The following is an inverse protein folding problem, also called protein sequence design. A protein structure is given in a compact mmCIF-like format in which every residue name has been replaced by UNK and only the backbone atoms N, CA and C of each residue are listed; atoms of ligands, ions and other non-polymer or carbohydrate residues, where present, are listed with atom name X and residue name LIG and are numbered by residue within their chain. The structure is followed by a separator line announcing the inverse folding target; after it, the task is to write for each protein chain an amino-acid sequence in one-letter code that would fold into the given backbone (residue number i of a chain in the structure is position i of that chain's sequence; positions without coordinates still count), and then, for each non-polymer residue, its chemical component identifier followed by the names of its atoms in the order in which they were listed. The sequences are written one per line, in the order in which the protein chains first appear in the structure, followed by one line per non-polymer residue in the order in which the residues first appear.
data_IF_473346395851
#
_entry.id   IF_473346395851
#
_cell.length_a   1.000
_cell.length_b   1.000
_cell.length_c   1.000
_cell.angle_alpha   90.00
_cell.angle_beta   90.00
_cell.angle_gamma   90.00
#
_symmetry.space_group_name_H-M   'P 1'
#
loop_
_entity.id
_entity.type
_entity.pdbx_description
1 polymer ?
#
# COMPACT_ATOMS: atom_id res chain seq x y z
N UNK A 1 18.49 29.18 -41.87
CA UNK A 1 17.01 29.61 -40.78
C UNK A 1 17.49 28.96 -39.54
N UNK A 2 18.52 29.68 -38.56
CA UNK A 2 19.37 29.04 -37.78
C UNK A 2 18.27 28.49 -36.67
N UNK A 3 17.53 27.50 -36.11
CA UNK A 3 16.49 27.42 -35.14
C UNK A 3 17.65 28.09 -34.03
N UNK A 4 17.78 29.03 -33.28
CA UNK A 4 18.14 28.88 -31.55
C UNK A 4 17.70 27.78 -30.94
N UNK A 5 18.36 27.19 -29.63
CA UNK A 5 17.77 26.25 -28.94
C UNK A 5 17.25 27.34 -28.09
N UNK A 6 15.92 26.40 -27.69
CA UNK A 6 14.93 27.26 -26.78
C UNK A 6 15.29 26.61 -25.81
N UNK A 7 15.21 27.81 -24.72
CA UNK A 7 15.71 27.33 -23.05
C UNK A 7 15.00 26.06 -22.74
N UNK A 8 15.56 25.48 -21.72
CA UNK A 8 15.23 24.51 -21.14
C UNK A 8 14.21 25.22 -20.42
N UNK A 9 13.26 24.81 -19.91
CA UNK A 9 11.46 24.99 -19.92
C UNK A 9 11.59 24.45 -17.98
N UNK A 10 12.04 25.44 -17.39
CA UNK A 10 11.79 25.59 -16.08
C UNK A 10 10.78 24.81 -15.21
N UNK A 11 10.25 24.00 -15.59
CA UNK A 11 8.93 23.11 -15.13
C UNK A 11 9.26 23.26 -13.30
N UNK A 12 7.69 24.18 -12.94
CA UNK A 12 7.36 24.71 -11.32
C UNK A 12 6.58 23.03 -10.45
N UNK A 13 7.40 22.79 -10.37
CA UNK A 13 7.01 21.07 -9.26
C UNK A 13 5.79 21.49 -8.87
N UNK A 14 5.38 22.58 -8.51
CA UNK A 14 4.12 22.65 -7.41
C UNK A 14 2.89 22.54 -8.28
N UNK A 15 3.70 23.23 -9.61
CA UNK A 15 2.31 22.84 -11.21
C UNK A 15 2.09 21.95 -11.66
N UNK A 16 3.07 21.27 -11.28
CA UNK A 16 3.54 19.25 -11.60
C UNK A 16 2.21 18.95 -11.03
N UNK A 17 2.28 19.16 -9.64
CA UNK A 17 1.93 18.49 -8.53
C UNK A 17 0.43 19.00 -8.89
N UNK A 18 -0.19 20.07 -8.83
CA UNK A 18 -1.45 20.84 -9.49
C UNK A 18 -2.41 19.64 -10.27
N UNK A 19 -1.69 19.79 -11.60
CA UNK A 19 -1.97 19.02 -12.55
C UNK A 19 -2.18 17.27 -12.50
N UNK A 20 -1.39 16.72 -11.44
CA UNK A 20 -1.49 15.29 -11.03
C UNK A 20 -2.71 15.14 -10.30
N UNK A 21 -2.90 15.70 -9.13
CA UNK A 21 -3.98 16.04 -8.55
C UNK A 21 -5.69 16.11 -9.46
N UNK A 22 -5.38 17.16 -10.16
CA UNK A 22 -6.61 17.90 -10.88
C UNK A 22 -7.00 15.86 -11.83
N UNK A 23 -5.96 15.17 -12.48
CA UNK A 23 -5.98 14.18 -13.29
C UNK A 23 -6.63 13.39 -12.55
N UNK A 24 -6.03 13.27 -11.68
CA UNK A 24 -6.53 12.17 -9.94
C UNK A 24 -8.28 12.13 -9.58
N UNK A 25 -8.38 13.75 -9.62
CA UNK A 25 -9.68 13.96 -9.35
C UNK A 25 -10.90 13.91 -10.63
N UNK A 26 -9.81 13.83 -11.79
CA UNK A 26 -11.42 14.67 -12.70
C UNK A 26 -12.04 15.80 -12.81
N UNK A 27 -11.80 16.49 -11.61
CA UNK A 27 -12.68 17.36 -11.39
C UNK A 27 -12.03 18.64 -10.68
N UNK A 28 -11.59 19.71 -10.97
CA UNK A 28 -10.75 21.10 -10.81
C UNK A 28 -11.35 21.47 -8.36
N UNK A 29 -13.17 21.59 -8.56
CA UNK A 29 -13.62 21.78 -7.03
C UNK A 29 -12.78 20.43 -6.37
N UNK A 30 -13.09 19.35 -6.42
CA UNK A 30 -12.63 18.59 -5.47
C UNK A 30 -11.12 18.05 -5.46
N UNK A 31 -10.13 18.63 -6.63
CA UNK A 31 -8.71 18.82 -6.49
C UNK A 31 -8.23 20.29 -5.70
N UNK A 32 -9.32 21.37 -5.81
CA UNK A 32 -9.10 22.28 -4.92
C UNK A 32 -9.13 21.65 -3.78
N UNK A 33 -9.79 21.60 -3.08
CA UNK A 33 -10.48 20.82 -1.96
C UNK A 33 -9.44 19.90 -1.32
N UNK A 34 -9.07 19.13 -2.19
CA UNK A 34 -7.64 18.14 -1.44
C UNK A 34 -6.57 18.68 -1.57
N UNK A 35 -5.91 19.82 -2.41
CA UNK A 35 -4.56 20.60 -2.08
C UNK A 35 -5.49 21.92 -1.14
N UNK A 36 -6.34 22.17 -0.66
CA UNK A 36 -6.66 23.33 0.00
C UNK A 36 -6.48 24.64 -0.52
N UNK A 37 -6.53 25.03 -1.79
CA UNK A 37 -6.29 26.11 -2.40
C UNK A 37 -7.79 26.13 -3.07
N UNK A 38 -8.02 27.66 -3.24
CA UNK A 38 -8.88 28.25 -3.96
C UNK A 38 -9.33 27.58 -5.40
N UNK A 39 -10.44 27.17 -6.11
CA UNK A 39 -10.33 26.98 -7.26
C UNK A 39 -10.13 27.78 -8.31
N UNK A 40 -10.47 28.91 -8.75
CA UNK A 40 -10.03 29.75 -9.49
C UNK A 40 -8.16 30.04 -9.37
N UNK A 41 -7.83 29.56 -8.40
CA UNK A 41 -6.37 29.64 -8.09
C UNK A 41 -5.95 28.44 -8.64
N UNK A 42 -6.01 27.35 -8.56
CA UNK A 42 -5.90 26.19 -9.06
C UNK A 42 -6.02 26.15 -10.59
N UNK A 43 -7.27 26.95 -10.89
CA UNK A 43 -7.01 26.89 -12.86
C UNK A 43 -6.48 27.88 -13.44
N UNK A 44 -6.38 28.84 -12.56
CA UNK A 44 -5.01 29.87 -12.98
C UNK A 44 -3.34 29.15 -13.09
N UNK A 45 -2.91 28.29 -11.97
CA UNK A 45 -1.80 27.54 -12.34
C UNK A 45 -1.73 26.78 -13.03
N UNK A 46 -2.97 25.75 -13.63
CA UNK A 46 -2.78 24.94 -14.21
C UNK A 46 -2.91 25.34 -15.84
N UNK A 47 -3.51 26.50 -15.67
CA UNK A 47 -3.55 27.34 -17.27
C UNK A 47 -1.95 27.86 -17.41
N UNK A 48 -1.25 28.52 -16.57
CA UNK A 48 0.26 28.84 -16.04
C UNK A 48 0.92 27.63 -16.82
N UNK A 49 0.88 26.36 -16.65
CA UNK A 49 1.69 25.34 -16.79
C UNK A 49 1.46 24.99 -18.07
N UNK A 50 0.42 24.49 -18.82
CA UNK A 50 -0.40 24.92 -19.76
C UNK A 50 0.55 25.55 -20.71
N UNK A 51 0.58 27.28 -20.60
CA UNK A 51 1.08 27.79 -21.29
C UNK A 51 3.17 27.62 -21.38
N UNK A 52 3.41 27.17 -20.27
CA UNK A 52 5.04 26.66 -20.13
C UNK A 52 5.65 25.64 -21.06
N UNK A 53 3.82 24.07 -21.07
CA UNK A 53 4.36 23.53 -21.68
C UNK A 53 4.19 23.65 -23.25
N UNK A 54 3.25 25.01 -23.81
CA UNK A 54 2.57 24.80 -25.45
C UNK A 54 1.83 24.08 -25.81
N UNK A 55 1.34 23.36 -24.50
CA UNK A 55 0.51 22.79 -24.81
C UNK A 55 -0.81 22.24 -23.86
N UNK A 56 -2.51 22.20 -24.18
CA UNK A 56 -3.32 21.60 -23.60
C UNK A 56 -3.43 20.68 -22.56
N UNK A 57 -3.89 20.84 -21.29
CA UNK A 57 -3.37 18.93 -21.01
C UNK A 57 -4.58 18.80 -20.35
N UNK A 58 -5.86 19.88 -20.21
CA UNK A 58 -7.23 19.36 -19.95
C UNK A 58 -8.33 19.82 -20.58
N UNK A 59 -9.32 19.14 -21.15
CA UNK A 59 -11.08 19.05 -21.94
C UNK A 59 -11.65 19.88 -20.91
N UNK A 60 -12.27 20.93 -21.18
CA UNK A 60 -13.40 21.01 -19.62
C UNK A 60 -15.01 20.79 -20.28
N UNK A 61 -15.91 19.85 -19.65
CA UNK A 61 -16.85 19.38 -20.66
C UNK A 61 -18.03 19.72 -18.99
N UNK A 62 -18.90 19.65 -19.42
CA UNK A 62 -20.42 19.77 -19.05
C UNK A 62 -20.29 18.64 -17.78
N UNK A 63 -19.78 17.50 -17.95
CA UNK A 63 -19.83 16.38 -16.73
C UNK A 63 -18.52 16.67 -16.20
N UNK A 64 -17.23 17.51 -15.88
CA UNK A 64 -16.09 17.72 -15.56
C UNK A 64 -14.87 17.50 -16.51
N UNK A 65 -14.23 17.54 -15.64
CA UNK A 65 -12.76 17.59 -16.46
C UNK A 65 -12.03 16.07 -17.17
N UNK A 66 -11.38 15.59 -18.15
CA UNK A 66 -11.00 14.52 -18.82
C UNK A 66 -8.95 15.75 -19.50
N UNK A 67 -7.93 14.19 -19.44
CA UNK A 67 -7.08 14.54 -20.11
C UNK A 67 -6.93 14.96 -21.40
N UNK A 68 -6.26 15.30 -22.13
CA UNK A 68 -6.41 15.87 -23.59
C UNK A 68 -5.18 14.75 -23.94
N UNK A 69 -4.45 14.21 -25.20
CA UNK A 69 -4.04 13.31 -25.90
C UNK A 69 -2.33 14.00 -25.03
N UNK A 70 -1.89 15.42 -24.92
CA UNK A 70 -0.98 15.74 -24.31
C UNK A 70 -1.04 15.67 -22.78
N UNK A 71 -2.34 15.76 -22.12
CA UNK A 71 -2.58 15.26 -20.85
C UNK A 71 -1.68 13.86 -20.34
N UNK A 72 -2.59 13.22 -21.13
CA UNK A 72 -2.06 11.84 -21.09
C UNK A 72 -0.59 11.32 -21.42
N UNK A 73 0.40 11.92 -22.19
CA UNK A 73 1.56 11.58 -22.36
C UNK A 73 2.20 12.45 -20.95
N UNK A 74 1.66 13.66 -20.69
CA UNK A 74 2.45 14.27 -19.44
C UNK A 74 2.23 13.59 -18.37
N UNK A 75 0.98 13.03 -18.15
CA UNK A 75 0.76 12.15 -16.73
C UNK A 75 1.68 11.55 -16.29
N UNK A 76 2.34 10.73 -16.92
CA UNK A 76 3.08 9.45 -16.21
C UNK A 76 4.28 10.11 -16.08
N UNK A 77 4.80 11.02 -16.92
CA UNK A 77 5.97 12.06 -16.64
C UNK A 77 6.25 12.51 -15.58
N UNK A 78 4.86 13.31 -15.08
CA UNK A 78 4.70 14.42 -14.39
C UNK A 78 4.63 13.47 -12.99
N UNK A 79 4.36 12.66 -13.00
CA UNK A 79 4.54 11.36 -11.69
C UNK A 79 6.01 10.76 -11.30
N UNK A 80 6.46 10.95 -12.28
CA UNK A 80 7.72 10.47 -12.42
C UNK A 80 8.70 11.53 -12.35
N UNK A 81 8.61 12.95 -12.21
CA UNK A 81 9.54 13.78 -12.08
C UNK A 81 9.05 14.27 -10.56
N UNK A 82 7.69 14.23 -9.89
CA UNK A 82 7.31 14.49 -8.69
C UNK A 82 8.23 13.30 -7.55
N UNK A 83 8.22 12.06 -8.13
CA UNK A 83 9.58 11.13 -7.37
C UNK A 83 10.63 11.39 -7.64
N UNK A 84 11.27 11.64 -8.46
CA UNK A 84 12.48 12.34 -8.69
C UNK A 84 12.78 13.15 -7.32
N UNK A 85 12.08 14.11 -7.69
CA UNK A 85 11.86 15.20 -7.13
C UNK A 85 11.92 15.09 -5.27
N UNK A 86 11.25 14.10 -4.93
CA UNK A 86 10.60 13.57 -3.42
C UNK A 86 12.06 12.60 -3.24
N UNK A 87 12.73 11.70 -4.18
CA UNK A 87 14.16 11.26 -3.78
C UNK A 87 14.86 12.09 -3.88
N UNK A 88 15.40 13.14 -4.35
CA UNK A 88 16.31 14.12 -4.19
C UNK A 88 16.82 14.88 -2.87
N UNK A 89 15.33 15.00 -2.38
CA UNK A 89 15.57 15.67 -1.18
C UNK A 89 15.34 14.51 -0.24
N UNK A 90 14.90 13.51 -0.30
CA UNK A 90 14.95 12.23 0.88
C UNK A 90 16.53 11.91 0.89
N UNK A 91 17.21 11.60 -0.56
CA UNK A 91 18.42 11.82 -0.32
C UNK A 91 19.24 12.64 0.61
N UNK A 92 19.11 13.84 0.20
CA UNK A 92 20.02 14.97 0.87
C UNK A 92 19.57 14.60 2.07
N UNK A 93 18.54 14.97 2.79
CA UNK A 93 18.23 14.27 4.25
C UNK A 93 18.87 13.24 4.88
N UNK A 94 18.85 12.34 4.46
CA UNK A 94 19.73 10.67 4.64
C UNK A 94 21.22 10.99 4.77
N UNK A 95 21.68 11.97 3.70
CA UNK A 95 23.26 12.52 3.55
C UNK A 95 23.13 13.02 5.21
N UNK A 96 22.63 14.07 5.24
CA UNK A 96 22.55 14.97 6.38
C UNK A 96 22.01 14.34 7.84
N UNK A 97 21.62 13.12 7.47
CA UNK A 97 21.39 12.57 9.05
C UNK A 97 21.61 10.91 8.69
N UNK A 98 22.80 10.52 9.16
CA UNK A 98 23.29 9.34 7.99
C UNK A 98 23.20 8.29 8.86
N UNK A 99 22.19 8.42 10.42
CA UNK A 99 22.51 7.57 11.04
C UNK A 99 20.80 7.13 11.46
N UNK A 100 19.80 7.46 10.37
CA UNK A 100 18.54 7.27 10.64
C UNK A 100 18.28 6.19 10.26
N UNK A 101 17.19 5.31 10.24
CA UNK A 101 16.22 4.45 9.59
C UNK A 101 14.78 4.35 10.13
N UNK A 102 14.13 4.01 8.96
CA UNK A 102 12.44 4.11 9.71
C UNK A 102 11.90 2.85 8.99
N UNK A 103 11.78 1.56 9.38
CA UNK A 103 10.56 0.44 8.83
C UNK A 103 9.06 0.67 9.16
N UNK A 104 8.56 0.60 7.88
CA UNK A 104 7.31 0.88 7.62
C UNK A 104 6.54 -1.02 7.99
N UNK A 105 5.69 -1.08 8.97
CA UNK A 105 4.97 -2.67 8.55
C UNK A 105 3.54 -2.18 8.36
N UNK A 106 2.30 -3.57 7.99
CA UNK A 106 1.41 -3.15 8.04
C UNK A 106 0.52 -3.73 8.81
N UNK A 107 -1.05 -3.58 8.67
CA UNK A 107 -1.83 -4.26 9.43
C UNK A 107 -1.23 -5.63 10.44
N UNK A 108 -1.53 -5.79 11.42
CA UNK A 108 -1.25 -6.47 12.33
C UNK A 108 0.28 -7.65 12.59
N UNK A 109 1.06 -6.56 12.08
CA UNK A 109 2.72 -7.59 11.74
C UNK A 109 3.33 -6.69 13.24
N UNK A 110 4.17 -7.24 13.53
CA UNK A 110 5.03 -7.30 15.09
C UNK A 110 6.25 -6.89 13.91
N UNK A 111 7.12 -6.17 14.71
CA UNK A 111 8.68 -5.39 13.61
C UNK A 111 9.43 -5.38 15.11
N UNK A 112 8.95 -4.92 15.99
CA UNK A 112 9.57 -4.74 17.90
C UNK A 112 10.83 -6.02 17.81
N UNK A 113 10.85 -6.88 17.59
CA UNK A 113 12.20 -7.74 17.64
C UNK A 113 13.00 -6.99 17.30
N UNK A 114 13.33 -7.35 15.63
CA UNK A 114 13.73 -6.62 14.47
C UNK A 114 14.24 -5.41 15.31
N UNK A 115 13.63 -4.07 15.35
CA UNK A 115 13.66 -2.92 15.47
C UNK A 115 14.76 -2.75 16.90
N UNK A 116 14.23 -3.33 17.72
CA UNK A 116 15.11 -3.58 18.98
C UNK A 116 16.49 -4.37 18.77
N UNK A 117 16.69 -5.23 17.97
CA UNK A 117 18.20 -5.97 17.48
C UNK A 117 18.77 -4.34 16.83
N UNK A 118 18.15 -4.28 15.81
CA UNK A 118 18.95 -3.05 14.81
C UNK A 118 19.31 -2.11 15.97
N UNK A 119 19.00 -1.91 16.78
CA UNK A 119 18.78 -0.54 17.93
C UNK A 119 20.03 -0.93 18.70
N UNK A 120 20.08 -2.26 19.50
CA UNK A 120 21.10 -2.65 20.19
C UNK A 120 22.61 -2.80 19.25
N UNK A 121 22.58 -3.37 18.31
CA UNK A 121 23.32 -2.98 17.21
C UNK A 121 24.03 -1.50 16.85
N UNK A 122 23.46 -0.56 16.63
CA UNK A 122 23.79 0.41 16.42
C UNK A 122 22.86 1.61 17.14
N UNK A 123 23.68 2.04 18.80
CA UNK A 123 23.05 2.58 19.49
C UNK A 123 23.02 4.54 19.27
N UNK A 124 23.47 5.00 18.18
CA UNK A 124 23.62 6.23 18.02
C UNK A 124 22.89 5.97 16.28
N UNK A 125 22.34 5.58 16.22
CA UNK A 125 21.09 5.42 15.20
C UNK A 125 19.68 5.59 15.44
N UNK A 126 19.01 6.56 14.99
CA UNK A 126 17.64 7.13 15.16
C UNK A 126 16.59 6.34 14.19
N UNK A 127 16.43 4.94 14.98
CA UNK A 127 15.60 3.88 14.42
C UNK A 127 14.30 3.98 14.83
N UNK A 128 13.04 4.14 13.86
CA UNK A 128 11.36 4.47 14.07
C UNK A 128 10.68 3.07 13.36
N UNK A 129 9.48 3.07 13.69
CA UNK A 129 8.65 2.18 12.76
C UNK A 129 7.66 2.62 12.49
N UNK A 130 6.71 2.45 11.45
CA UNK A 130 5.98 3.38 10.79
C UNK A 130 4.73 2.35 10.38
N UNK A 131 3.75 2.46 11.28
CA UNK A 131 2.18 1.99 10.76
C UNK A 131 1.69 2.43 9.31
N UNK A 132 2.03 1.39 8.23
CA UNK A 132 1.31 1.86 6.84
C UNK A 132 0.07 1.10 6.92
N UNK A 133 -0.91 1.72 6.00
CA UNK A 133 -2.25 1.30 5.19
C UNK A 133 -1.75 -0.08 4.65
N UNK A 134 -2.70 -0.50 4.26
CA UNK A 134 -2.35 -2.06 3.79
C UNK A 134 -2.01 -1.82 1.95
N UNK A 135 -2.28 -0.86 1.31
CA UNK A 135 -1.59 -0.58 -0.04
C UNK A 135 -0.70 0.54 -0.03
N UNK A 136 0.22 0.99 1.27
CA UNK A 136 0.66 2.10 0.60
C UNK A 136 2.01 1.41 0.94
N UNK A 137 2.42 0.34 0.78
CA UNK A 137 3.72 -0.39 1.43
C UNK A 137 4.90 0.16 0.62
N UNK A 138 4.21 -0.27 -1.02
CA UNK A 138 5.46 0.09 -1.91
C UNK A 138 5.53 1.20 -2.29
N UNK A 139 4.43 2.86 -1.93
CA UNK A 139 4.64 3.90 -2.14
C UNK A 139 5.72 4.46 -1.21
N UNK A 140 5.44 4.16 -0.11
CA UNK A 140 5.91 4.71 1.21
C UNK A 140 7.81 4.30 1.11
N UNK A 141 8.09 3.02 0.35
CA UNK A 141 9.64 2.70 0.01
C UNK A 141 9.97 3.90 -1.55
N UNK A 142 8.96 3.65 -2.10
CA UNK A 142 9.47 4.73 -3.85
C UNK A 142 9.75 6.16 -3.24
N UNK A 143 8.78 6.93 -2.05
CA UNK A 143 8.78 8.11 -1.52
C UNK A 143 9.93 8.35 -0.90
N UNK A 144 10.48 7.13 -0.20
CA UNK A 144 11.46 7.29 1.12
C UNK A 144 10.88 7.64 2.32
N UNK A 145 9.52 7.59 2.25
CA UNK A 145 8.89 7.48 3.69
C UNK A 145 9.43 6.65 4.97
N UNK A 146 10.03 5.39 4.22
CA UNK A 146 10.41 4.33 4.67
C UNK A 146 11.58 3.59 4.11
N UNK A 147 12.90 2.88 4.94
CA UNK A 147 13.79 2.42 4.52
C UNK A 147 13.99 0.78 3.82
N UNK A 148 12.91 0.13 4.77
CA UNK A 148 11.72 -0.77 4.36
C UNK A 148 10.84 -1.25 4.98
N UNK A 149 10.13 -2.27 4.67
CA UNK A 149 8.71 -2.22 5.25
C UNK A 149 8.64 -4.05 5.00
N UNK A 150 8.03 -4.25 6.30
CA UNK A 150 7.54 -5.42 6.39
C UNK A 150 6.29 -5.60 6.39
N UNK A 151 5.53 -6.66 5.39
CA UNK A 151 4.02 -6.35 4.58
C UNK A 151 3.69 -7.89 4.62
N UNK A 152 2.59 -7.84 3.80
CA UNK A 152 2.43 -8.94 3.66
C UNK A 152 2.26 -9.42 1.52
N UNK A 153 1.91 -9.98 1.12
CA UNK A 153 1.47 -10.49 -0.45
C UNK A 153 0.09 -10.19 -0.15
N UNK A 154 -0.31 -9.91 -1.47
CA UNK A 154 0.55 -9.69 -2.89
C UNK A 154 0.82 -8.06 -2.53
N UNK A 155 2.04 -7.89 -2.90
CA UNK A 155 2.74 -6.46 -3.38
C UNK A 155 3.29 -6.10 -4.62
N UNK A 156 2.75 -5.09 -5.22
CA UNK A 156 3.52 -4.68 -6.77
C UNK A 156 4.93 -4.76 -6.23
N UNK A 157 5.62 -5.17 -6.96
CA UNK A 157 7.44 -5.41 -7.37
C UNK A 157 8.40 -4.97 -7.82
N UNK A 158 7.50 -4.09 -8.63
CA UNK A 158 8.63 -2.76 -9.83
C UNK A 158 9.21 -1.98 -8.96
N UNK A 159 10.53 -1.94 -8.95
CA UNK A 159 11.60 -1.23 -8.04
C UNK A 159 12.06 -1.69 -6.74
N UNK A 160 11.40 -3.08 -6.60
CA UNK A 160 11.91 -3.34 -5.07
C UNK A 160 12.42 -4.54 -4.83
N UNK A 161 13.50 -5.05 -4.06
CA UNK A 161 13.92 -5.90 -3.73
C UNK A 161 12.90 -6.56 -2.39
N UNK A 162 12.67 -8.33 -2.83
CA UNK A 162 11.29 -8.65 -1.81
C UNK A 162 11.78 -9.85 -1.20
N UNK A 163 12.19 -10.25 -0.27
CA UNK A 163 12.13 -11.58 0.57
C UNK A 163 11.08 -11.83 1.10
N UNK A 164 10.46 -13.59 1.31
CA UNK A 164 9.67 -13.85 2.22
C UNK A 164 10.49 -14.20 3.40
N UNK A 165 10.06 -13.62 4.69
CA UNK A 165 10.43 -13.94 6.20
C UNK A 165 9.51 -15.03 6.49
N UNK A 166 8.50 -15.39 6.22
CA UNK A 166 7.63 -16.17 6.61
C UNK A 166 6.05 -16.75 6.41
N UNK A 167 5.72 -17.75 6.35
CA UNK A 167 4.52 -18.19 5.82
C UNK A 167 3.74 -18.00 6.80
N UNK A 168 2.19 -17.65 6.30
CA UNK A 168 1.07 -17.42 7.69
C UNK A 168 -0.03 -18.56 6.97
N UNK A 169 -0.70 -19.64 8.13
CA UNK A 169 -1.58 -20.36 7.30
C UNK A 169 -3.13 -19.00 6.99
N UNK A 170 -3.77 -19.68 6.55
CA UNK A 170 -4.72 -18.87 6.03
C UNK A 170 -6.04 -19.30 6.80
N UNK A 171 -7.45 -17.99 7.18
CA UNK A 171 -8.04 -18.42 8.21
C UNK A 171 -9.33 -17.42 7.43
N UNK A 172 -10.46 -18.54 8.10
CA UNK A 172 -11.71 -18.14 7.87
C UNK A 172 -12.21 -17.05 8.69
N UNK A 173 -12.38 -16.05 8.83
CA UNK A 173 -12.82 -15.07 9.40
C UNK A 173 -14.81 -14.50 9.63
N UNK A 174 -15.43 -14.95 10.81
CA UNK A 174 -16.82 -14.85 10.80
C UNK A 174 -17.30 -14.97 12.30
N UNK A 175 -18.43 -14.35 12.41
CA UNK A 175 -19.13 -14.11 13.41
C UNK A 175 -19.33 -15.32 14.78
N UNK A 176 -19.05 -15.47 16.11
CA UNK A 176 -19.08 -16.07 17.03
C UNK A 176 -20.50 -17.22 16.14
N UNK A 177 -21.68 -17.01 16.02
CA UNK A 177 -23.17 -17.43 15.65
C UNK A 177 -22.81 -18.18 14.53
N UNK A 178 -21.84 -18.02 13.77
CA UNK A 178 -21.62 -18.80 12.28
C UNK A 178 -22.02 -20.20 12.56
N UNK A 179 -22.68 -21.17 11.29
CA UNK A 179 -22.36 -22.94 11.62
C UNK A 179 -20.97 -22.85 11.19
N UNK A 180 -20.01 -22.42 10.96
CA UNK A 180 -18.76 -22.79 10.87
C UNK A 180 -17.81 -22.27 11.63
N UNK A 181 -18.01 -21.75 12.85
CA UNK A 181 -17.18 -21.12 14.08
C UNK A 181 -16.83 -22.11 14.90
N UNK A 182 -17.48 -23.25 14.65
CA UNK A 182 -17.14 -24.54 15.94
C UNK A 182 -16.37 -25.92 15.30
N UNK A 183 -15.67 -25.55 13.62
CA UNK A 183 -15.64 -26.57 13.20
C UNK A 183 -14.00 -26.14 13.46
N UNK A 184 -13.34 -27.53 13.04
CA UNK A 184 -11.63 -27.90 13.73
C UNK A 184 -10.72 -26.88 11.93
N UNK A 185 -11.49 -27.37 11.09
CA UNK A 185 -11.23 -26.70 9.65
C UNK A 185 -11.98 -26.17 8.68
N UNK A 186 -11.95 -25.60 8.21
CA UNK A 186 -12.94 -25.73 6.56
C UNK A 186 -12.01 -25.52 5.67
N UNK A 187 -12.83 -25.52 4.44
CA UNK A 187 -12.37 -25.74 2.85
C UNK A 187 -13.46 -24.72 2.30
N UNK A 188 -12.51 -24.28 0.65
CA UNK A 188 -13.31 -23.33 -0.22
C UNK A 188 -14.67 -23.53 -0.27
N UNK A 189 -14.82 -24.75 -0.62
CA UNK A 189 -16.54 -25.39 -0.29
C UNK A 189 -17.49 -25.09 0.37
N UNK A 190 -16.84 -25.59 1.60
CA UNK A 190 -17.46 -24.78 2.69
C UNK A 190 -18.29 -23.28 2.62
N UNK A 191 -17.40 -22.41 2.53
CA UNK A 191 -17.37 -20.56 2.19
C UNK A 191 -17.82 -20.84 0.65
N UNK A 192 -18.07 -21.87 0.11
CA UNK A 192 -18.46 -21.44 -1.63
C UNK A 192 -19.84 -20.42 -1.63
N UNK A 193 -20.61 -20.38 -1.08
CA UNK A 193 -21.86 -19.54 -1.00
C UNK A 193 -21.81 -18.33 -0.10
N UNK A 194 -20.98 -18.40 0.66
CA UNK A 194 -20.28 -17.19 1.55
C UNK A 194 -19.79 -16.27 1.10
N UNK A 195 -21.12 -14.45 1.12
CA UNK A 195 -20.09 -13.39 0.54
C UNK A 195 -18.73 -12.72 0.98
N UNK A 196 -17.97 -12.60 0.42
CA UNK A 196 -16.58 -12.01 0.76
C UNK A 196 -16.06 -10.81 0.25
N UNK A 197 -16.03 -9.96 0.81
CA UNK A 197 -15.76 -8.46 1.36
C UNK A 197 -14.77 -7.93 -0.08
N UNK A 198 -14.84 -6.66 -1.25
CA UNK A 198 -13.88 -6.48 -1.99
C UNK A 198 -13.42 -5.01 -1.67
N UNK A 199 -12.49 -4.86 -2.07
CA UNK A 199 -11.67 -3.68 -2.09
C UNK A 199 -11.38 -3.37 -2.94
N UNK A 200 -11.80 -1.71 -3.04
CA UNK A 200 -12.27 -0.66 -3.98
C UNK A 200 -10.73 -0.81 -5.26
N UNK A 201 -10.62 -0.76 -6.13
CA UNK A 201 -10.47 -0.62 -7.22
C UNK A 201 -8.82 -1.20 -6.92
N UNK A 202 -8.59 -2.56 -6.16
CA UNK A 202 -7.21 -3.38 -6.24
C UNK A 202 -7.77 -4.87 -6.19
N UNK A 203 -7.97 -5.22 -7.91
CA UNK A 203 -8.30 -6.40 -8.25
C UNK A 203 -7.01 -7.42 -8.02
N UNK A 204 -5.92 -7.07 -8.09
CA UNK A 204 -4.70 -8.08 -7.21
C UNK A 204 -5.01 -8.24 -5.88
N UNK A 205 -5.12 -7.58 -4.73
CA UNK A 205 -5.52 -7.75 -3.58
C UNK A 205 -6.92 -9.00 -3.64
N UNK A 206 -7.87 -8.36 -4.43
CA UNK A 206 -9.33 -9.46 -4.51
C UNK A 206 -8.73 -10.06 -4.76
N UNK A 207 -8.12 -10.88 -5.90
CA UNK A 207 -7.68 -12.20 -6.40
C UNK A 207 -7.15 -13.04 -5.25
N UNK A 208 -6.18 -12.57 -4.90
CA UNK A 208 -5.09 -13.05 -3.89
C UNK A 208 -6.08 -13.76 -2.60
N UNK A 209 -6.70 -12.23 -2.14
CA UNK A 209 -7.45 -12.69 -0.65
C UNK A 209 -8.47 -13.38 -0.76
N UNK A 210 -9.39 -13.35 -1.44
CA UNK A 210 -10.67 -13.82 -1.59
C UNK A 210 -10.36 -15.32 -2.58
N UNK A 211 -9.34 -15.35 -2.95
CA UNK A 211 -8.86 -16.72 -3.88
C UNK A 211 -9.56 -16.72 -4.92
N UNK A 212 -9.77 -15.73 -5.80
CA UNK A 212 -10.46 -15.46 -7.05
C UNK A 212 -9.81 -15.54 -8.88
N UNK A 213 -9.84 -16.52 -9.50
CA UNK A 213 -11.14 -17.32 -9.15
C UNK A 213 -10.72 -18.88 -8.20
N UNK A 214 -11.48 -19.73 -7.87
CA UNK A 214 -11.82 -20.75 -7.37
C UNK A 214 -10.87 -21.63 -8.13
N UNK A 215 -10.20 -22.75 -7.58
CA UNK A 215 -9.66 -23.84 -7.92
C UNK A 215 -9.80 -24.74 -8.98
N UNK A 216 -11.41 -24.70 -8.72
CA UNK A 216 -12.14 -25.20 -9.77
C UNK A 216 -12.79 -24.32 -11.01
N UNK A 217 -12.17 -22.82 -10.89
CA UNK A 217 -12.51 -21.95 -11.93
C UNK A 217 -13.50 -20.87 -11.35
N UNK A 218 -14.37 -21.60 -10.88
CA UNK A 218 -15.49 -20.93 -10.46
C UNK A 218 -15.42 -19.49 -10.04
N UNK A 219 -16.06 -18.41 -9.95
CA UNK A 219 -15.72 -17.11 -9.16
C UNK A 219 -16.44 -17.17 -7.76
N UNK A 220 -15.33 -16.38 -6.96
CA UNK A 220 -15.73 -16.09 -5.36
C UNK A 220 -16.64 -15.34 -5.36
N UNK A 221 -17.67 -15.66 -4.16
CA UNK A 221 -18.88 -14.88 -4.09
C UNK A 221 -18.96 -13.46 -3.60
N UNK A 222 -19.45 -13.04 -4.79
CA UNK A 222 -19.47 -11.18 -4.47
C UNK A 222 -19.89 -10.63 -2.84
N UNK A 223 -19.29 -9.84 -2.44
CA UNK A 223 -19.75 -8.82 -0.97
C UNK A 223 -19.63 -7.81 -0.87
N UNK A 224 -19.80 -7.31 0.22
CA UNK A 224 -19.97 -5.74 0.20
C UNK A 224 -18.39 -4.87 -0.18
N UNK A 225 -17.98 -3.93 -0.91
CA UNK A 225 -17.16 -3.16 -1.02
C UNK A 225 -16.82 -2.05 0.39
N UNK A 226 -15.61 -2.49 0.70
CA UNK A 226 -14.71 -2.05 1.48
C UNK A 226 -13.94 -0.78 1.45
N UNK A 227 -13.54 0.16 1.59
CA UNK A 227 -12.34 1.50 0.98
C UNK A 227 -11.46 1.36 2.38
N UNK A 228 -12.14 0.74 3.99
CA UNK A 228 -10.73 0.93 4.89
C UNK A 228 -11.25 -0.67 5.54
N UNK A 229 -10.10 -1.27 6.34
CA UNK A 229 -10.33 -2.59 6.74
C UNK A 229 -11.30 -2.59 8.34
N UNK A 230 -11.43 -1.45 8.74
CA UNK A 230 -12.17 -1.11 10.23
C UNK A 230 -13.55 -1.70 9.66
N UNK A 231 -14.04 -1.10 8.47
CA UNK A 231 -15.10 -1.34 7.57
C UNK A 231 -15.76 -3.01 7.78
N UNK A 232 -14.49 -3.75 7.04
CA UNK A 232 -14.79 -5.34 6.91
C UNK A 232 -15.33 -5.64 7.97
N UNK A 233 -14.57 -5.59 9.49
CA UNK A 233 -14.44 -6.29 10.55
C UNK A 233 -16.25 -5.75 11.19
N UNK A 234 -16.70 -4.46 10.71
CA UNK A 234 -18.45 -4.79 11.13
C UNK A 234 -19.07 -5.33 9.99
N UNK A 235 -19.20 -5.51 8.64
CA UNK A 235 -19.56 -6.39 8.05
C UNK A 235 -19.64 -7.60 8.05
N UNK A 236 -18.37 -8.72 8.74
CA UNK A 236 -18.23 -9.85 9.18
C UNK A 236 -19.05 -9.76 10.50
N UNK A 237 -19.10 -8.67 11.16
CA UNK A 237 -19.75 -9.22 12.59
C UNK A 237 -21.04 -9.08 12.48
N UNK A 238 -21.75 -8.14 11.56
CA UNK A 238 -23.08 -8.56 10.61
C UNK A 238 -23.62 -9.60 10.29
N UNK A 239 -22.66 -10.23 10.25
CA UNK A 239 -22.73 -11.38 9.48
C UNK A 239 -23.35 -11.17 7.40
N UNK A 240 -23.04 -10.10 7.42
CA UNK A 240 -23.36 -9.70 5.81
C UNK A 240 -21.89 -10.81 5.05
N UNK A 241 -21.18 -10.86 5.41
CA UNK A 241 -19.84 -11.62 4.69
C UNK A 241 -18.95 -12.34 5.57
N UNK A 242 -17.93 -13.63 5.01
CA UNK A 242 -17.11 -13.45 6.01
C UNK A 242 -15.72 -13.33 5.12
N UNK A 243 -14.41 -13.28 5.67
CA UNK A 243 -13.42 -13.07 5.18
C UNK A 243 -12.08 -14.10 4.85
N UNK A 244 -11.30 -14.45 4.34
CA UNK A 244 -10.22 -14.48 4.42
C UNK A 244 -9.06 -13.94 4.77
N UNK A 245 -8.24 -14.44 6.05
CA UNK A 245 -7.34 -13.36 7.03
C UNK A 245 -6.13 -14.49 7.15
N UNK A 246 -5.04 -14.03 7.33
CA UNK A 246 -3.95 -14.38 7.73
C UNK A 246 -3.75 -14.80 9.11
N UNK A 247 -3.65 -16.12 9.70
CA UNK A 247 -3.36 -16.98 10.70
C UNK A 247 -2.67 -16.36 11.67
N UNK A 248 -2.68 -15.06 12.17
CA UNK A 248 -1.75 -14.09 12.97
C UNK A 248 -2.92 -14.51 14.26
N UNK A 249 -1.87 -14.54 15.56
CA UNK A 249 -2.70 -14.50 17.00
C UNK A 249 -3.25 -13.45 17.24
N UNK A 250 -2.99 -12.45 16.76
CA UNK A 250 -3.48 -10.80 17.01
C UNK A 250 -5.02 -10.93 16.30
N UNK A 251 -5.54 -11.64 15.12
CA UNK A 251 -6.85 -11.91 14.61
C UNK A 251 -7.68 -11.90 16.04
N UNK A 252 -7.53 -12.88 16.48
CA UNK A 252 -8.34 -13.47 17.29
C UNK A 252 -8.63 -12.20 18.78
N UNK A 253 -7.76 -11.25 18.97
CA UNK A 253 -8.15 -10.38 20.22
C UNK A 253 -8.54 -8.53 19.68
N UNK A 254 -8.77 -8.86 18.38
CA UNK A 254 -9.30 -7.95 17.77
C UNK A 254 -10.75 -7.29 17.82
N UNK A 255 -11.53 -8.14 17.81
CA UNK A 255 -13.25 -7.78 18.31
C UNK A 255 -13.09 -9.70 18.98
N UNK A 256 -14.06 -9.27 20.18
CA UNK A 256 -14.96 -10.60 21.16
C UNK A 256 -15.88 -10.62 20.30
N UNK A 257 -16.38 -10.70 19.36
CA UNK A 257 -17.72 -11.21 18.88
C UNK A 257 -17.42 -12.13 17.29
N UNK A 258 -15.82 -11.85 16.95
CA UNK A 258 -15.27 -12.37 15.72
C UNK A 258 -14.09 -13.76 16.36
N UNK A 259 -14.83 -14.81 15.12
CA UNK A 259 -14.39 -16.13 15.65
C UNK A 259 -13.02 -16.31 13.74
N UNK A 260 -11.73 -16.99 13.59
CA UNK A 260 -11.18 -17.49 13.06
C UNK A 260 -11.39 -19.11 12.98
N UNK A 261 -11.62 -20.02 11.98
CA UNK A 261 -11.49 -21.28 11.82
C UNK A 261 -10.11 -21.23 10.42
N UNK A 262 -9.48 -22.09 10.63
CA UNK A 262 -8.66 -23.11 9.42
C UNK A 262 -8.84 -22.79 8.41
N UNK A 263 -8.49 -22.90 6.99
CA UNK A 263 -8.74 -22.93 6.14
C UNK A 263 -7.68 -23.63 5.49
N UNK A 264 -7.79 -24.98 4.63
CA UNK A 264 -7.27 -26.09 4.16
C UNK A 264 -7.44 -26.38 3.04
N UNK A 265 -6.43 -27.04 2.59
CA UNK A 265 -6.36 -26.77 0.80
C UNK A 265 -5.89 -26.13 0.00
N UNK A 266 -5.22 -24.80 0.42
CA UNK A 266 -5.20 -23.42 -0.35
C UNK A 266 -3.80 -22.93 0.54
N UNK A 267 -2.87 -22.37 -0.49
CA UNK A 267 -1.67 -21.84 -0.57
C UNK A 267 -1.51 -20.69 1.00
N UNK A 268 -0.33 -21.22 1.68
CA UNK A 268 -0.41 -19.83 2.61
C UNK A 268 -0.04 -18.47 2.17
N UNK A 269 -0.50 -17.68 2.98
CA UNK A 269 -0.02 -16.20 2.89
C UNK A 269 1.50 -15.99 3.30
N UNK A 270 1.78 -15.15 2.68
CA UNK A 270 3.23 -14.51 3.19
C UNK A 270 3.68 -13.60 3.58
N UNK A 271 4.43 -13.31 4.61
CA UNK A 271 5.29 -12.12 5.08
C UNK A 271 6.22 -12.35 4.70
N UNK A 272 6.55 -10.56 4.16
CA UNK A 272 7.83 -10.51 2.96
C UNK A 272 8.92 -9.06 3.84
N UNK A 273 9.69 -8.91 3.41
CA UNK A 273 10.46 -7.85 4.02
C UNK A 273 11.10 -7.38 2.40
N UNK A 274 10.72 -5.95 2.02
CA UNK A 274 10.36 -5.19 0.67
C UNK A 274 11.29 -4.01 1.03
N UNK A 275 12.32 -3.88 0.18
CA UNK A 275 13.47 -2.67 -0.08
C UNK A 275 13.31 -2.27 -1.34
N UNK A 276 14.02 -1.00 -1.53
CA UNK A 276 14.06 -0.09 -3.18
C UNK A 276 15.19 -1.47 -3.07
N UNK A 277 15.28 -1.88 -4.87
CA UNK A 277 16.14 -2.28 -5.82
C UNK A 277 17.55 -1.60 -5.80
N UNK A 278 18.47 -2.30 -5.33
CA UNK A 278 19.57 -1.63 -5.10
C UNK A 278 20.13 -0.56 -4.11
N UNK A 279 19.00 -0.91 -3.13
CA UNK A 279 19.76 -0.06 -1.81
C UNK A 279 20.45 -1.45 -1.18
N UNK A 280 21.44 -0.16 -0.50
CA UNK A 280 22.92 -0.27 -0.28
C UNK A 280 23.33 -0.01 1.30
N UNK A 281 22.76 0.73 1.90
CA UNK A 281 22.28 1.17 2.90
C UNK A 281 22.76 0.14 4.18
N UNK A 282 23.92 0.93 4.96
CA UNK A 282 24.32 -0.40 6.15
C UNK A 282 23.42 -0.46 7.26
N UNK A 283 22.59 0.66 7.47
CA UNK A 283 21.38 0.16 8.64
C UNK A 283 20.50 -0.94 7.84
N UNK A 284 19.67 -0.88 6.38
CA UNK A 284 18.90 -1.20 5.44
C UNK A 284 19.57 -3.08 5.19
N UNK A 285 20.98 -3.18 5.22
CA UNK A 285 21.30 -4.64 5.07
C UNK A 285 21.38 -5.09 6.05
N UNK A 286 21.71 -4.08 7.97
CA UNK A 286 21.66 -5.13 8.89
C UNK A 286 20.38 -5.21 9.69
N UNK A 287 19.17 -4.63 9.09
CA UNK A 287 17.42 -4.90 9.56
C UNK A 287 17.31 -5.86 8.53
N UNK A 288 17.72 -6.19 7.30
CA UNK A 288 17.55 -7.45 6.73
C UNK A 288 18.01 -8.44 7.78
N UNK A 289 18.98 -8.17 7.77
CA UNK A 289 19.58 -9.26 8.84
C UNK A 289 18.77 -9.81 10.13
N UNK A 290 18.72 -9.07 10.82
CA UNK A 290 18.05 -8.94 12.19
C UNK A 290 16.23 -9.28 11.73
N UNK A 291 15.50 -8.75 10.72
CA UNK A 291 14.54 -9.11 10.54
C UNK A 291 14.25 -10.71 10.12
N UNK A 292 15.29 -11.18 9.27
CA UNK A 292 15.45 -12.50 9.25
C UNK A 292 15.92 -13.70 10.44
N UNK A 293 16.40 -13.25 11.30
CA UNK A 293 16.41 -13.59 12.56
C UNK A 293 15.59 -13.66 14.04
N UNK A 294 14.82 -12.62 13.69
CA UNK A 294 14.08 -12.07 14.76
C UNK A 294 12.58 -11.96 14.54
N UNK A 295 12.18 -12.24 12.95
CA UNK A 295 11.01 -12.32 12.66
C UNK A 295 10.48 -13.30 12.10
N UNK A 296 9.19 -14.44 12.77
CA UNK A 296 8.64 -15.70 12.35
C UNK A 296 7.68 -16.01 12.92
N UNK A 297 7.13 -17.14 12.51
CA UNK A 297 5.99 -17.61 13.21
C UNK A 297 5.84 -17.96 15.16
N UNK A 298 7.39 -17.82 14.98
CA UNK A 298 7.79 -18.13 16.35
C UNK A 298 8.16 -16.97 17.90
N UNK A 299 8.10 -15.65 16.82
CA UNK A 299 8.48 -14.92 17.74
C UNK A 299 7.10 -14.40 17.91
N UNK A 300 5.95 -14.61 17.92
CA UNK A 300 4.09 -14.50 18.34
C UNK A 300 4.12 -14.94 19.46
N UNK A 301 4.58 -15.84 19.96
CA UNK A 301 3.86 -16.67 21.20
C UNK A 301 4.10 -15.53 22.35
N UNK A 302 2.85 -15.33 22.94
CA UNK A 302 3.19 -15.21 24.10
C UNK A 302 3.34 -15.03 25.39
N UNK A 303 4.44 -14.91 26.24
CA UNK A 303 4.74 -15.06 27.32
C UNK A 303 3.78 -15.28 28.34
N UNK A 304 4.02 -17.28 28.79
CA UNK A 304 3.18 -17.84 29.56
C UNK A 304 2.42 -17.18 31.11
#
# INVERSE_FOLDING_TARGET
MSSSPQPPSDLDLRLVRYFTVVAEHGHFGRAAEALRVAQPSLSRQIRRLEQELGARLFDRTPRGTRLTEAGEVFLPRARALLRSAAEAAAHTRAAARPSRFTVGYTTSLIVTPAVRELRRRHPHAEVHALHLGWNEARTALLERRVDAVVTRLPLATDGLEVTVLYDEPRMVMLPLDHPLAGKESVTLDDIAGEPTPQVRDDPVWNAYWRIDPRPDGRPAPDGPVVDVMEDKYELIADGQAVAIVPGSPRVHTIRPDLTTVPLEGVDPSHVVLATRAGERGRLVADFRRCAREKLGPASVTPPE
#
